data_IF_917764879686
#
_entry.id   IF_917764879686
#
_cell.length_a   1.000
_cell.length_b   1.000
_cell.length_c   1.000
_cell.angle_alpha   90.00
_cell.angle_beta   90.00
_cell.angle_gamma   90.00
#
_symmetry.space_group_name_H-M   'P 1'
#
loop_
_entity.id
_entity.type
_entity.pdbx_description
1 polymer ?
#
# COMPACT_ATOMS: atom_id res chain seq x y z
N UNK A 1 7.82 -5.07 1.16
CA UNK A 1 8.02 -6.66 1.80
C UNK A 1 8.84 -7.23 1.32
N UNK A 2 9.06 -8.61 1.56
CA UNK A 2 10.03 -9.69 0.53
C UNK A 2 9.24 -10.24 -0.79
N UNK A 3 10.43 -9.91 -1.61
CA UNK A 3 9.89 -11.05 -3.03
C UNK A 3 10.59 -12.08 -2.88
N UNK A 4 10.00 -13.15 -3.45
CA UNK A 4 10.62 -14.40 -3.66
C UNK A 4 11.06 -14.41 -4.81
N UNK A 5 12.88 -14.94 -4.75
CA UNK A 5 13.96 -14.93 -6.07
C UNK A 5 13.83 -16.49 -6.26
N UNK A 6 13.91 -17.78 -5.15
CA UNK A 6 13.94 -19.09 -5.34
C UNK A 6 13.28 -19.63 -4.39
N UNK A 7 13.02 -21.03 -4.24
CA UNK A 7 12.36 -21.85 -2.87
C UNK A 7 13.48 -21.70 -1.75
N UNK A 8 13.08 -20.83 -0.83
CA UNK A 8 14.02 -20.72 0.53
C UNK A 8 14.88 -19.35 0.39
N UNK A 9 14.75 -18.62 -1.00
CA UNK A 9 15.58 -17.17 -1.12
C UNK A 9 14.26 -16.12 -1.14
N UNK A 10 14.33 -15.06 -0.09
CA UNK A 10 13.81 -14.03 -0.26
C UNK A 10 14.48 -12.53 -0.48
N UNK A 11 14.45 -12.26 -1.22
CA UNK A 11 15.44 -10.40 -1.60
C UNK A 11 13.93 -9.34 -1.10
N UNK A 12 14.81 -8.37 -0.58
CA UNK A 12 13.86 -6.94 0.13
C UNK A 12 14.93 -5.50 -0.14
N UNK A 13 14.39 -4.37 -0.22
CA UNK A 13 15.58 -3.50 -0.83
C UNK A 13 16.33 -3.32 0.57
N UNK A 14 17.29 -3.12 0.87
CA UNK A 14 18.09 -3.10 1.49
C UNK A 14 18.40 -1.76 2.61
N UNK A 15 16.96 -0.92 2.84
CA UNK A 15 16.81 -0.08 3.73
C UNK A 15 15.92 -1.00 4.83
N UNK A 16 15.09 -2.15 4.21
CA UNK A 16 14.52 -3.31 5.32
C UNK A 16 16.01 -3.65 6.29
N UNK A 17 17.15 -3.72 6.10
CA UNK A 17 18.46 -4.60 6.65
C UNK A 17 17.68 -4.51 8.38
N UNK A 18 17.45 -3.28 8.88
CA UNK A 18 17.52 -3.57 10.36
C UNK A 18 16.41 -3.70 11.18
N UNK A 19 15.59 -3.36 10.28
CA UNK A 19 13.80 -4.02 10.99
C UNK A 19 13.99 -5.41 10.76
N UNK A 20 14.80 -5.92 9.44
CA UNK A 20 14.96 -7.41 9.09
C UNK A 20 15.29 -8.42 10.33
N UNK A 21 16.50 -7.64 10.56
CA UNK A 21 17.47 -8.18 11.78
C UNK A 21 16.76 -8.52 12.93
N UNK A 22 16.17 -6.81 13.80
CA UNK A 22 15.49 -6.99 14.60
C UNK A 22 14.13 -8.46 14.95
N UNK A 23 13.54 -8.21 13.83
CA UNK A 23 12.42 -9.18 13.74
C UNK A 23 12.74 -10.55 13.90
N UNK A 24 13.82 -10.49 13.60
CA UNK A 24 14.47 -12.18 13.35
C UNK A 24 14.62 -12.45 14.49
N UNK A 25 15.66 -11.63 15.23
CA UNK A 25 16.30 -11.77 16.98
C UNK A 25 14.92 -12.15 17.71
N UNK A 26 14.33 -10.83 17.62
CA UNK A 26 12.93 -10.70 18.18
C UNK A 26 12.14 -12.10 18.35
N UNK A 27 12.40 -12.66 17.08
CA UNK A 27 11.19 -14.23 16.77
C UNK A 27 12.17 -15.10 17.05
N UNK A 28 13.82 -15.50 17.34
CA UNK A 28 14.19 -16.51 17.63
C UNK A 28 14.40 -17.20 16.33
N UNK A 29 14.62 -16.76 15.42
CA UNK A 29 14.50 -16.99 13.99
C UNK A 29 16.08 -17.25 13.07
N UNK A 30 17.25 -16.20 13.54
CA UNK A 30 18.42 -16.07 13.54
C UNK A 30 19.23 -17.19 13.01
N UNK A 31 19.07 -18.37 14.15
CA UNK A 31 19.91 -20.23 13.53
C UNK A 31 19.45 -20.48 12.53
N UNK A 32 18.32 -19.78 12.22
CA UNK A 32 17.86 -21.16 10.92
C UNK A 32 17.82 -19.94 9.62
N UNK A 33 18.55 -19.39 9.46
CA UNK A 33 18.75 -17.77 8.38
C UNK A 33 19.48 -16.97 8.15
N UNK A 34 20.07 -17.63 7.25
CA UNK A 34 21.63 -16.75 6.12
C UNK A 34 20.81 -15.34 6.05
N UNK A 35 21.30 -14.18 6.57
CA UNK A 35 21.42 -12.82 5.91
C UNK A 35 22.31 -12.42 5.15
N UNK A 36 21.93 -11.77 4.01
CA UNK A 36 23.08 -11.00 3.71
C UNK A 36 22.59 -9.96 3.01
N UNK A 37 23.59 -8.80 2.76
CA UNK A 37 22.81 -7.67 2.16
C UNK A 37 24.51 -7.32 0.94
N UNK A 38 23.97 -6.79 -0.10
CA UNK A 38 24.92 -6.73 -0.94
C UNK A 38 23.80 -5.69 -2.07
N UNK A 39 24.31 -5.42 -3.43
CA UNK A 39 23.80 -4.45 -4.25
C UNK A 39 23.73 -5.91 -6.01
N UNK A 40 22.54 -5.45 -6.51
CA UNK A 40 22.21 -6.20 -7.69
C UNK A 40 23.43 -5.86 -8.57
N UNK A 41 24.23 -6.94 -9.30
CA UNK A 41 25.29 -6.93 -9.93
C UNK A 41 24.39 -7.33 -11.25
N UNK A 42 23.44 -7.71 -11.43
CA UNK A 42 22.69 -8.39 -12.43
C UNK A 42 22.97 -8.06 -13.99
N UNK A 43 23.09 -8.52 -14.49
CA UNK A 43 23.18 -8.11 -16.50
C UNK A 43 21.97 -7.39 -16.70
N UNK A 44 20.29 -8.34 -16.69
CA UNK A 44 19.42 -7.45 -16.81
C UNK A 44 18.93 -5.97 -15.92
N UNK A 45 18.62 -5.11 -16.15
CA UNK A 45 18.24 -3.81 -15.43
C UNK A 45 17.25 -4.04 -14.17
N UNK A 46 17.84 -4.34 -13.42
CA UNK A 46 17.33 -4.36 -11.53
C UNK A 46 15.43 -4.53 -11.37
N UNK A 47 14.93 -3.24 -12.93
CA UNK A 47 13.62 -3.24 -12.47
C UNK A 47 12.74 -4.33 -13.56
N UNK A 48 13.45 -5.52 -14.17
CA UNK A 48 13.23 -6.60 -15.12
C UNK A 48 13.30 -7.44 -13.87
N UNK A 49 14.33 -7.75 -13.37
CA UNK A 49 14.32 -8.54 -12.19
C UNK A 49 13.37 -8.43 -10.43
N UNK A 50 13.07 -7.55 -10.66
CA UNK A 50 11.99 -7.15 -9.58
C UNK A 50 10.69 -7.41 -10.12
N UNK A 51 10.13 -7.39 -11.01
CA UNK A 51 9.13 -8.13 -11.76
C UNK A 51 9.14 -9.41 -11.39
N UNK A 52 9.74 -10.32 -11.51
CA UNK A 52 10.07 -11.87 -11.07
C UNK A 52 9.93 -12.04 -9.85
N UNK A 53 10.29 -11.15 -8.81
CA UNK A 53 10.70 -11.22 -7.76
C UNK A 53 9.01 -11.54 -6.61
N UNK A 54 8.39 -10.10 -7.26
CA UNK A 54 7.18 -9.81 -6.89
C UNK A 54 5.97 -9.57 -7.84
N UNK A 55 5.00 -10.45 -8.36
CA UNK A 55 3.62 -10.14 -8.61
C UNK A 55 3.05 -8.90 -8.71
N UNK A 56 4.04 -7.53 -9.38
CA UNK A 56 3.85 -6.56 -9.27
C UNK A 56 2.39 -6.05 -10.40
N UNK A 57 1.80 -7.25 -10.87
CA UNK A 57 0.53 -6.89 -11.80
C UNK A 57 -0.80 -7.67 -10.83
N UNK A 58 -0.68 -8.14 -10.12
CA UNK A 58 -1.37 -8.40 -8.69
C UNK A 58 -1.85 -7.04 -8.20
N UNK A 59 -0.27 -6.56 -7.51
CA UNK A 59 -0.69 -5.47 -6.53
C UNK A 59 -1.49 -4.50 -7.33
N UNK A 60 -0.70 -4.17 -8.39
CA UNK A 60 -1.48 -3.28 -9.45
C UNK A 60 -2.80 -3.39 -9.44
N UNK A 61 -3.26 -4.68 -9.33
CA UNK A 61 -4.98 -4.67 -9.30
C UNK A 61 -5.56 -3.80 -8.57
N UNK A 62 -4.85 -4.64 -7.01
CA UNK A 62 -5.62 -4.08 -6.00
C UNK A 62 -5.57 -2.65 -6.22
N UNK A 63 -4.51 -1.89 -6.13
CA UNK A 63 -4.44 -0.42 -6.49
C UNK A 63 -5.68 -0.38 -7.47
N UNK A 64 -5.73 -0.33 -9.08
CA UNK A 64 -6.90 -0.31 -10.04
C UNK A 64 -8.16 -0.56 -9.11
N UNK A 65 -8.42 -1.17 -8.35
CA UNK A 65 -9.44 -1.72 -8.07
C UNK A 65 -10.08 -1.11 -6.91
N UNK A 66 -9.29 -0.34 -6.06
CA UNK A 66 -9.47 0.51 -5.18
C UNK A 66 -9.79 1.95 -5.59
N UNK A 67 -9.14 2.00 -7.13
CA UNK A 67 -9.41 3.31 -7.26
C UNK A 67 -10.86 3.58 -8.01
N UNK A 68 -11.16 2.29 -8.51
CA UNK A 68 -12.40 2.41 -9.01
C UNK A 68 -13.51 2.71 -8.47
N UNK A 69 -13.39 1.94 -7.83
CA UNK A 69 -14.58 2.16 -6.15
C UNK A 69 -14.37 3.68 -5.50
N UNK A 70 -13.40 4.03 -5.28
CA UNK A 70 -13.34 5.06 -4.68
C UNK A 70 -13.02 6.35 -5.24
N UNK A 71 -12.33 6.84 -6.37
CA UNK A 71 -12.43 7.68 -7.19
C UNK A 71 -13.51 8.40 -7.40
N UNK A 72 -14.69 7.79 -7.50
CA UNK A 72 -15.86 8.52 -7.83
C UNK A 72 -16.85 8.91 -6.73
N UNK A 73 -16.21 8.36 -5.20
CA UNK A 73 -16.63 8.76 -3.94
C UNK A 73 -15.98 10.20 -3.96
N UNK A 74 -15.07 10.25 -3.94
CA UNK A 74 -13.99 11.41 -3.62
C UNK A 74 -14.42 12.77 -4.39
N UNK A 75 -15.06 12.39 -5.48
CA UNK A 75 -15.44 13.36 -6.67
C UNK A 75 -16.41 13.65 -6.24
N UNK A 76 -17.86 13.58 -5.97
CA UNK A 76 -18.88 13.44 -5.00
C UNK A 76 -18.60 14.03 -3.85
N UNK A 77 -17.60 13.35 -3.08
CA UNK A 77 -17.78 14.49 -2.07
C UNK A 77 -16.77 16.25 -2.32
N UNK A 78 -16.09 15.76 -3.01
CA UNK A 78 -15.57 17.12 -3.77
C UNK A 78 -16.26 18.21 -4.49
N UNK A 79 -17.36 17.38 -5.31
CA UNK A 79 -18.49 18.56 -5.62
C UNK A 79 -19.46 19.18 -5.15
N UNK A 80 -20.03 18.95 -3.99
CA UNK A 80 -20.27 18.66 -2.70
C UNK A 80 -20.39 19.78 -1.96
N UNK A 81 -19.13 20.55 -1.74
CA UNK A 81 -18.21 21.02 -1.31
C UNK A 81 -18.57 21.09 0.59
N UNK A 82 -17.74 22.24 1.44
CA UNK A 82 -17.48 21.82 2.44
C UNK A 82 -18.96 22.99 3.26
N UNK A 83 -19.89 23.25 2.34
CA UNK A 83 -21.20 24.19 3.05
C UNK A 83 -22.42 23.48 2.50
N UNK A 84 -21.85 21.95 2.12
CA UNK A 84 -23.35 21.37 1.62
C UNK A 84 -24.04 21.04 2.74
N UNK A 85 -25.36 20.39 3.47
CA UNK A 85 -26.07 20.17 4.63
C UNK A 85 -24.95 18.52 5.11
N UNK A 86 -24.96 18.90 6.40
CA UNK A 86 -23.90 17.58 6.63
C UNK A 86 -24.83 16.41 6.57
N UNK A 87 -23.87 15.47 5.84
CA UNK A 87 -24.36 13.77 5.79
C UNK A 87 -23.44 12.94 6.55
N UNK A 88 -23.50 12.91 8.16
CA UNK A 88 -22.79 12.26 8.75
C UNK A 88 -22.64 10.75 8.60
N UNK A 89 -24.13 10.52 8.34
CA UNK A 89 -24.29 8.75 8.35
C UNK A 89 -23.41 8.26 6.58
N UNK A 90 -23.69 8.94 5.98
CA UNK A 90 -23.11 8.58 4.36
C UNK A 90 -21.53 8.96 4.63
N UNK A 91 -20.62 9.91 4.99
CA UNK A 91 -19.84 10.44 5.73
C UNK A 91 -19.25 8.99 6.65
N UNK A 92 -19.92 8.59 7.56
CA UNK A 92 -19.27 7.07 8.50
C UNK A 92 -19.04 6.07 7.20
N UNK A 93 -20.31 5.55 6.15
CA UNK A 93 -20.38 4.83 5.23
C UNK A 93 -19.35 4.54 4.52
N UNK A 94 -19.34 5.69 4.13
CA UNK A 94 -18.19 5.67 2.90
C UNK A 94 -16.50 5.55 3.35
N UNK A 95 -15.92 6.69 4.21
CA UNK A 95 -15.04 6.41 5.38
C UNK A 95 -14.97 4.67 5.33
N UNK A 96 -15.90 3.89 6.26
CA UNK A 96 -15.97 2.66 6.74
C UNK A 96 -15.12 1.94 5.32
N UNK A 97 -15.84 1.85 4.10
CA UNK A 97 -15.59 1.50 2.72
C UNK A 97 -14.00 1.87 2.33
N UNK A 98 -13.86 2.82 2.38
CA UNK A 98 -12.34 3.27 1.99
C UNK A 98 -11.49 2.68 2.63
N UNK A 99 -11.57 2.42 4.18
CA UNK A 99 -10.49 2.02 5.30
C UNK A 99 -10.48 0.33 4.90
N UNK A 100 -11.93 -0.24 4.71
CA UNK A 100 -11.56 -1.72 4.31
C UNK A 100 -11.20 -2.20 3.54
N UNK A 101 -11.37 -1.61 2.28
CA UNK A 101 -10.54 -1.57 0.88
C UNK A 101 -8.90 -1.53 1.25
N UNK A 102 -8.65 -0.02 1.91
CA UNK A 102 -6.99 0.48 2.20
C UNK A 102 -6.38 -0.65 2.63
N UNK A 103 -7.44 -1.38 3.41
CA UNK A 103 -6.35 -1.98 4.71
C UNK A 103 -5.22 -3.20 4.22
N UNK A 104 -5.69 -3.46 3.23
CA UNK A 104 -5.07 -4.73 2.36
C UNK A 104 -3.96 -3.89 1.60
N UNK A 105 -3.69 -3.28 0.98
CA UNK A 105 -3.17 -2.81 0.19
C UNK A 105 -1.55 -2.53 0.50
N UNK A 106 -1.76 -1.74 1.75
CA UNK A 106 -0.25 -1.70 2.68
C UNK A 106 0.46 -3.16 2.88
N UNK A 107 0.04 -4.08 3.41
CA UNK A 107 0.13 -5.32 2.97
C UNK A 107 0.85 -6.21 1.71
N UNK A 108 0.44 -6.10 0.88
CA UNK A 108 0.17 -6.52 -0.84
C UNK A 108 1.50 -5.42 -1.48
N UNK A 109 1.72 -4.37 -0.89
CA UNK A 109 2.63 -3.20 -1.62
C UNK A 109 3.90 -3.73 -0.79
N UNK A 110 4.79 -3.89 -2.29
CA UNK A 110 6.62 -4.13 -1.74
C UNK A 110 6.99 -3.00 -1.05
N UNK A 111 6.59 -1.74 -0.96
CA UNK A 111 6.89 -0.51 -0.68
C UNK A 111 8.62 -0.66 -1.07
N UNK A 112 8.42 -0.80 -2.87
CA UNK A 112 9.70 -0.24 -3.55
C UNK A 112 9.70 0.80 -4.08
N UNK A 113 11.26 1.52 -4.13
CA UNK A 113 11.44 2.71 -5.06
C UNK A 113 10.75 2.99 -5.91
N UNK A 114 10.44 4.21 -6.33
CA UNK A 114 9.58 4.44 -7.57
C UNK A 114 10.70 4.10 -8.68
N UNK A 115 11.68 3.87 -8.81
CA UNK A 115 12.24 3.86 -9.97
C UNK A 115 12.42 2.35 -10.34
N UNK A 116 12.23 1.59 -9.76
CA UNK A 116 11.53 0.15 -9.52
C UNK A 116 10.43 -0.31 -10.12
N UNK A 117 9.84 0.34 -10.07
CA UNK A 117 7.92 0.69 -10.13
C UNK A 117 7.77 0.99 -11.58
N UNK A 118 7.15 0.37 -12.59
CA UNK A 118 5.91 0.60 -13.97
C UNK A 118 6.28 2.33 -14.02
N UNK A 119 5.84 2.99 -14.94
CA UNK A 119 5.70 4.00 -15.05
C UNK A 119 4.31 4.36 -14.82
N UNK A 120 3.63 3.46 -15.10
CA UNK A 120 1.97 3.69 -14.93
C UNK A 120 1.39 3.41 -13.59
N UNK A 121 2.25 2.95 -12.74
CA UNK A 121 2.30 2.26 -11.16
C UNK A 121 0.96 3.24 -10.50
N UNK A 122 -0.09 2.49 -10.31
CA UNK A 122 -1.46 3.35 -9.82
C UNK A 122 -0.91 3.57 -7.93
N UNK A 123 0.35 2.90 -7.07
CA UNK A 123 0.09 3.13 -6.16
C UNK A 123 0.13 4.46 -5.24
N UNK A 124 0.74 5.17 -6.41
CA UNK A 124 0.71 6.84 -5.60
C UNK A 124 -1.15 7.46 -5.60
N UNK A 125 -1.30 7.31 -6.98
CA UNK A 125 -2.85 7.97 -6.80
C UNK A 125 -3.77 7.44 -5.51
N UNK A 126 -3.72 5.70 -5.58
CA UNK A 126 -4.53 5.40 -4.86
C UNK A 126 -4.17 5.97 -3.17
N UNK A 127 -2.98 5.99 -2.62
CA UNK A 127 -2.45 6.38 -1.65
C UNK A 127 -3.05 8.07 -1.48
N UNK A 128 -2.99 8.65 -2.74
CA UNK A 128 -3.44 10.02 -2.58
C UNK A 128 -4.93 10.17 -2.17
N UNK A 129 -6.02 8.88 -3.24
CA UNK A 129 -7.68 9.00 -2.69
C UNK A 129 -7.50 9.19 -1.56
N UNK A 130 -6.96 8.00 -1.35
CA UNK A 130 -7.08 7.04 0.94
C UNK A 130 -6.75 8.38 1.90
N UNK A 131 -6.05 9.26 1.40
CA UNK A 131 -5.42 10.25 2.30
C UNK A 131 -6.79 11.54 2.28
N UNK A 132 -7.05 11.78 1.00
CA UNK A 132 -7.95 12.52 0.88
C UNK A 132 -9.42 12.13 1.35
N UNK A 133 -9.49 11.12 1.31
CA UNK A 133 -11.19 10.58 1.69
C UNK A 133 -10.92 10.23 2.91
N UNK A 134 -9.99 10.07 3.65
CA UNK A 134 -9.58 10.11 5.31
C UNK A 134 -9.48 11.27 5.78
N UNK A 135 -8.89 12.07 5.42
CA UNK A 135 -9.06 14.00 5.88
C UNK A 135 -10.31 14.37 5.69
N UNK A 136 -11.12 14.18 4.54
CA UNK A 136 -12.60 14.28 4.30
C UNK A 136 -13.87 13.96 5.47
N UNK A 137 -13.34 12.34 5.32
CA UNK A 137 -14.56 11.76 6.32
C UNK A 137 -14.48 11.42 7.30
N UNK A 138 -13.09 11.57 7.95
CA UNK A 138 -13.21 10.88 9.82
C UNK A 138 -13.92 11.53 10.23
N UNK A 139 -12.88 13.11 10.39
CA UNK A 139 -13.97 14.12 11.70
C UNK A 139 -15.72 13.80 11.30
N UNK A 140 -15.89 13.95 10.00
CA UNK A 140 -17.55 14.28 9.81
C UNK A 140 -18.14 12.93 10.15
N UNK A 141 -17.21 11.27 10.03
CA UNK A 141 -17.81 10.28 10.22
C UNK A 141 -18.09 10.09 11.86
N UNK A 142 -16.69 10.78 12.75
CA UNK A 142 -16.80 10.96 14.10
C UNK A 142 -18.06 11.58 15.22
N UNK A 143 -19.28 12.12 14.33
CA UNK A 143 -20.13 13.06 14.61
C UNK A 143 -20.85 11.77 14.94
N UNK A 144 -21.23 10.93 13.95
CA UNK A 144 -22.05 10.06 13.55
C UNK A 144 -22.21 9.15 15.24
N UNK A 145 -21.16 8.33 15.07
CA UNK A 145 -20.49 7.20 16.41
C UNK A 145 -20.71 8.31 17.96
N UNK A 146 -20.71 9.30 17.67
CA UNK A 146 -21.19 10.06 19.27
C UNK A 146 -23.00 10.34 19.41
N UNK A 147 -23.80 9.76 18.44
CA UNK A 147 -25.20 9.90 18.79
C UNK A 147 -25.54 8.42 18.98
#
# INVERSE_FOLDING_TARGET
>A
GFGTAAPGVWIAPGGLYQETRHALERLELDPYVDLFRGEHLGFAATREAVARWWDLDTVARLHLDFLELHEPVLRDWEASGADGPPRPQTAYRDYLLALDSWRQLPYADPGLPTELLPSDWPGGRSAEVFGRLHERLRDAGELFVRE
#
